data_IF_486208794364
#
_entry.id   IF_486208794364
#
_cell.length_a   1.000
_cell.length_b   1.000
_cell.length_c   1.000
_cell.angle_alpha   90.00
_cell.angle_beta   90.00
_cell.angle_gamma   90.00
#
_symmetry.space_group_name_H-M   'P 1'
#
loop_
_entity.id
_entity.type
_entity.pdbx_description
1 polymer ?
#
# COMPACT_ATOMS: atom_id res chain seq x y z
N UNK A 1 29.19 12.20 10.96
CA UNK A 1 27.62 11.96 11.37
C UNK A 1 27.18 11.36 10.34
N UNK A 2 26.27 10.50 10.13
CA UNK A 2 24.93 10.35 8.96
C UNK A 2 24.43 12.15 9.49
N UNK A 3 23.71 12.36 8.45
CA UNK A 3 22.88 13.68 8.85
C UNK A 3 21.37 12.90 9.30
N UNK A 4 20.24 13.48 10.16
CA UNK A 4 19.39 12.94 10.61
C UNK A 4 18.57 12.50 9.16
N UNK A 5 18.45 13.35 8.15
CA UNK A 5 17.70 13.28 6.87
C UNK A 5 18.54 11.55 6.34
N UNK A 6 20.02 11.00 6.59
CA UNK A 6 20.54 10.07 6.12
C UNK A 6 19.94 8.92 6.68
N UNK A 7 19.72 9.04 7.93
CA UNK A 7 19.71 7.99 8.92
C UNK A 7 17.82 7.21 8.85
N UNK A 8 17.30 8.56 8.90
CA UNK A 8 15.47 8.42 8.50
C UNK A 8 15.17 7.95 7.15
N UNK A 9 16.05 8.08 6.20
CA UNK A 9 15.77 7.93 4.94
C UNK A 9 16.43 5.80 4.47
N UNK A 10 17.37 5.79 5.50
CA UNK A 10 17.94 4.46 5.54
C UNK A 10 16.94 3.62 6.14
N UNK A 11 16.16 3.91 7.68
CA UNK A 11 15.17 3.58 7.98
C UNK A 11 13.98 2.91 7.25
N UNK A 12 13.16 4.22 6.75
CA UNK A 12 12.64 4.20 5.97
C UNK A 12 12.75 3.24 4.86
N UNK A 13 13.79 3.15 4.30
CA UNK A 13 14.13 2.19 3.51
C UNK A 13 14.34 1.03 3.47
N UNK A 14 14.77 0.51 4.98
CA UNK A 14 14.74 -0.81 5.01
C UNK A 14 13.87 -1.43 5.59
N UNK A 15 12.59 -0.78 6.21
CA UNK A 15 11.62 -1.00 6.77
C UNK A 15 10.72 -1.38 5.33
N UNK A 16 10.57 -0.53 4.38
CA UNK A 16 9.87 -0.54 3.00
C UNK A 16 10.57 -2.51 2.29
N UNK A 17 11.53 -2.09 2.37
CA UNK A 17 12.25 -3.49 2.06
C UNK A 17 11.51 -4.67 2.59
N UNK A 18 11.67 -4.67 4.04
CA UNK A 18 10.90 -5.95 4.64
C UNK A 18 9.42 -6.26 4.13
N UNK A 19 8.76 -4.89 4.07
CA UNK A 19 7.10 -4.70 3.81
C UNK A 19 7.10 -5.46 2.43
N UNK A 20 7.75 -4.96 1.58
CA UNK A 20 8.00 -5.50 0.09
C UNK A 20 7.73 -6.75 0.31
N UNK A 21 8.55 -7.31 0.54
CA UNK A 21 8.71 -8.95 0.73
C UNK A 21 8.08 -9.97 1.69
N UNK A 22 7.49 -9.43 2.42
CA UNK A 22 6.21 -9.74 3.55
C UNK A 22 5.33 -9.68 2.51
N UNK A 23 4.47 -8.72 1.64
CA UNK A 23 3.43 -8.52 1.24
C UNK A 23 3.33 -9.02 0.19
N UNK A 24 4.03 -9.41 -0.64
CA UNK A 24 4.19 -9.45 -2.69
C UNK A 24 5.72 -10.11 -3.00
N UNK A 25 5.91 -11.80 -3.08
CA UNK A 25 6.69 -12.26 -3.31
C UNK A 25 6.62 -12.41 -4.70
N UNK A 26 7.94 -12.74 -5.25
CA UNK A 26 8.49 -12.54 -6.87
C UNK A 26 7.52 -13.61 -7.66
N UNK A 27 6.85 -14.83 -6.65
CA UNK A 27 6.15 -16.05 -7.15
C UNK A 27 4.86 -16.17 -6.26
N UNK A 28 3.89 -14.69 -6.81
CA UNK A 28 2.80 -14.62 -6.21
C UNK A 28 1.83 -15.50 -5.25
N UNK A 29 2.93 -15.91 -4.15
CA UNK A 29 2.24 -16.10 -3.09
C UNK A 29 2.76 -15.07 -1.74
N UNK A 30 2.23 -15.15 -1.16
CA UNK A 30 2.47 -14.82 0.42
C UNK A 30 2.67 -15.37 1.61
N UNK A 31 3.49 -14.67 2.57
CA UNK A 31 2.78 -15.47 3.90
C UNK A 31 1.77 -15.67 4.50
N UNK A 32 1.27 -14.51 4.46
CA UNK A 32 -0.43 -14.69 4.72
C UNK A 32 -1.07 -16.03 3.39
N UNK A 33 -0.88 -16.05 2.49
CA UNK A 33 -1.21 -17.01 1.57
C UNK A 33 -0.59 -18.69 1.75
N UNK A 34 0.29 -18.74 2.73
CA UNK A 34 1.19 -20.11 2.58
C UNK A 34 0.56 -20.47 3.98
N UNK A 35 -0.16 -19.45 5.10
CA UNK A 35 -0.71 -19.95 6.23
C UNK A 35 -2.02 -20.69 5.75
N UNK A 36 -2.59 -20.12 4.76
CA UNK A 36 -3.76 -20.46 4.67
C UNK A 36 -3.64 -22.01 3.94
N UNK A 37 -2.60 -22.65 3.48
CA UNK A 37 -2.36 -23.87 2.36
C UNK A 37 -2.71 -24.93 3.04
N UNK A 38 -2.58 -24.90 4.36
CA UNK A 38 -2.13 -26.45 5.50
C UNK A 38 -3.54 -26.29 6.87
N UNK A 39 -4.72 -25.94 6.79
CA UNK A 39 -5.55 -25.51 8.11
C UNK A 39 -5.33 -26.27 8.56
N UNK A 40 -4.66 -26.33 9.90
CA UNK A 40 -5.12 -26.95 11.27
C UNK A 40 -6.05 -25.66 12.05
N UNK A 41 -7.55 -25.93 12.11
CA UNK A 41 -8.48 -24.52 12.11
C UNK A 41 -8.16 -23.54 13.40
N UNK A 42 -7.46 -23.86 14.80
CA UNK A 42 -7.25 -23.43 15.51
C UNK A 42 -5.50 -22.62 14.88
N UNK A 43 -4.44 -23.08 14.88
CA UNK A 43 -3.51 -22.48 14.49
C UNK A 43 -3.59 -21.47 13.17
N UNK A 44 -4.37 -21.53 12.37
CA UNK A 44 -4.27 -20.50 11.46
C UNK A 44 -5.01 -18.89 11.70
N UNK A 45 -6.26 -19.14 12.21
CA UNK A 45 -6.20 -17.78 12.65
C UNK A 45 -5.41 -16.84 13.60
N UNK A 46 -4.92 -17.64 14.18
CA UNK A 46 -3.51 -16.91 15.28
C UNK A 46 -2.56 -16.91 14.27
N UNK A 47 -1.95 -17.38 13.40
CA UNK A 47 -1.10 -17.29 12.58
C UNK A 47 -1.44 -16.20 10.96
N UNK A 48 -2.55 -16.29 10.84
CA UNK A 48 -2.91 -14.72 10.48
C UNK A 48 -3.10 -13.84 11.10
N UNK A 49 -3.39 -13.96 12.31
CA UNK A 49 -2.99 -13.08 13.08
C UNK A 49 -1.53 -12.08 13.77
N UNK A 50 -0.60 -13.30 13.55
CA UNK A 50 0.51 -12.63 13.92
C UNK A 50 0.99 -12.50 12.75
N UNK A 51 0.84 -12.87 11.15
CA UNK A 51 1.17 -12.04 10.13
C UNK A 51 0.44 -10.62 9.65
N UNK A 52 -0.62 -10.24 10.21
CA UNK A 52 -0.78 -8.75 10.54
C UNK A 52 -0.44 -7.84 10.96
N UNK A 53 0.10 -8.94 12.34
CA UNK A 53 0.58 -7.29 13.59
C UNK A 53 2.37 -7.40 13.47
N UNK A 54 2.79 -8.42 12.34
CA UNK A 54 4.25 -7.91 11.67
C UNK A 54 4.28 -6.76 10.92
N UNK A 55 3.36 -7.06 10.02
CA UNK A 55 2.86 -5.97 8.73
C UNK A 55 2.50 -4.23 8.99
N UNK A 56 1.89 -4.40 10.65
CA UNK A 56 0.97 -2.84 11.46
C UNK A 56 3.02 -2.70 12.12
N UNK A 57 2.93 -3.53 12.58
CA UNK A 57 4.90 -3.59 13.31
C UNK A 57 6.25 -2.80 12.43
N UNK A 58 5.66 -3.19 11.01
CA UNK A 58 6.92 -2.69 10.27
C UNK A 58 6.38 -1.81 9.89
N UNK A 59 5.37 -1.19 9.46
CA UNK A 59 4.75 0.19 9.50
C UNK A 59 5.24 1.95 10.64
N UNK A 60 5.43 0.93 11.78
CA UNK A 60 6.05 1.55 13.06
C UNK A 60 7.17 2.12 12.74
N UNK A 61 7.26 3.56 13.04
CA UNK A 61 8.62 4.18 13.20
C UNK A 61 8.92 5.02 13.91
N UNK A 62 9.36 5.02 15.01
CA UNK A 62 10.12 5.77 15.90
C UNK A 62 8.87 6.74 16.19
N UNK A 63 7.86 6.38 16.59
CA UNK A 63 6.15 6.87 17.06
C UNK A 63 5.44 7.53 15.55
N UNK A 64 6.39 7.23 14.63
CA UNK A 64 5.90 7.92 13.07
C UNK A 64 4.59 6.41 12.75
N UNK A 65 4.07 6.48 11.19
CA UNK A 65 3.86 5.87 10.76
C UNK A 65 4.10 6.04 9.30
N UNK A 66 4.48 4.54 8.52
CA UNK A 66 4.74 4.63 6.81
C UNK A 66 3.55 4.45 6.22
N UNK A 67 2.74 5.50 5.43
CA UNK A 67 2.00 5.74 4.49
C UNK A 67 2.73 4.95 3.12
N UNK A 68 2.48 5.66 2.27
CA UNK A 68 3.10 4.83 1.43
C UNK A 68 4.38 5.08 0.88
N UNK A 69 5.36 4.03 -0.20
CA UNK A 69 6.69 4.77 -0.61
C UNK A 69 6.45 4.38 -2.14
N UNK A 70 7.00 5.74 -3.02
CA UNK A 70 7.63 5.31 -4.08
C UNK A 70 8.82 5.48 -4.93
N UNK A 71 9.73 4.66 -5.42
CA UNK A 71 11.11 4.52 -5.71
C UNK A 71 11.20 5.41 -8.08
N UNK A 72 11.78 5.72 -8.00
CA UNK A 72 12.29 6.02 -9.70
C UNK A 72 13.64 5.90 -9.92
N UNK A 73 14.06 5.58 -10.98
CA UNK A 73 15.74 5.04 -11.36
C UNK A 73 15.40 5.81 -12.85
N UNK A 74 16.09 6.82 -13.40
CA UNK A 74 16.03 7.22 -14.51
C UNK A 74 14.93 7.03 -15.10
N UNK A 75 14.37 6.73 -16.38
CA UNK A 75 12.41 6.86 -17.10
C UNK A 75 11.95 5.73 -15.88
N UNK A 76 12.43 4.76 -15.21
CA UNK A 76 11.67 3.64 -14.98
C UNK A 76 11.02 4.04 -13.19
N UNK A 77 9.52 3.52 -13.09
CA UNK A 77 8.89 3.88 -11.75
C UNK A 77 8.52 2.68 -11.58
N UNK A 78 8.43 2.52 -9.90
CA UNK A 78 8.22 1.64 -8.71
C UNK A 78 7.40 2.21 -8.00
N UNK A 79 6.45 1.63 -7.52
CA UNK A 79 5.69 1.95 -6.26
C UNK A 79 5.03 1.33 -5.38
N UNK A 80 4.65 1.06 -4.38
CA UNK A 80 3.96 0.47 -3.39
C UNK A 80 2.14 0.40 -3.74
N UNK A 81 1.86 -0.58 -3.49
CA UNK A 81 0.37 -0.94 -4.40
C UNK A 81 0.20 -1.22 -5.79
N UNK A 82 0.81 -1.02 -7.07
CA UNK A 82 0.86 -1.21 -8.04
C UNK A 82 0.82 -3.00 -8.32
N UNK A 83 0.49 -3.52 -9.52
CA UNK A 83 0.66 -4.93 -9.46
C UNK A 83 1.98 -5.10 -10.56
N UNK A 84 2.26 -4.35 -10.63
CA UNK A 84 3.49 -4.66 -12.05
C UNK A 84 4.91 -4.24 -11.51
N UNK A 85 5.06 -3.96 -9.51
CA UNK A 85 6.70 -3.54 -9.45
C UNK A 85 6.87 -3.72 -8.08
N UNK A 86 6.62 -4.80 -7.32
CA UNK A 86 6.90 -4.67 -5.58
C UNK A 86 8.15 -5.42 -5.71
N UNK A 87 8.54 -6.16 -6.99
CA UNK A 87 10.19 -6.67 -7.17
C UNK A 87 10.97 -5.36 -7.15
N UNK A 88 10.34 -4.34 -7.88
CA UNK A 88 11.22 -2.60 -7.81
C UNK A 88 11.03 -2.07 -6.92
N UNK A 89 10.33 -2.48 -5.81
CA UNK A 89 10.79 -1.45 -4.69
C UNK A 89 11.37 -2.17 -3.57
N UNK A 90 11.81 -3.13 -3.37
CA UNK A 90 13.10 -4.19 -1.99
C UNK A 90 13.95 -3.83 -3.38
N UNK A 91 14.01 -3.90 -4.95
CA UNK A 91 15.19 -3.75 -5.02
C UNK A 91 15.52 -2.30 -5.12
N UNK A 92 14.63 -1.53 -5.35
CA UNK A 92 15.64 0.06 -5.66
C UNK A 92 15.79 0.85 -3.59
N UNK A 93 15.20 -0.18 -2.78
CA UNK A 93 15.22 0.18 -1.67
C UNK A 93 16.52 -0.47 -1.20
N UNK A 94 17.10 -1.43 -1.51
CA UNK A 94 18.47 -1.83 -1.48
C UNK A 94 19.41 -1.16 -2.26
N UNK A 95 19.42 -0.63 -3.51
CA UNK A 95 20.00 0.33 -4.28
C UNK A 95 20.42 1.63 -3.82
N UNK A 96 18.82 2.39 -3.54
CA UNK A 96 19.21 3.70 -2.56
C UNK A 96 19.90 3.62 -1.42
N UNK A 97 19.61 2.44 -0.73
CA UNK A 97 20.07 2.46 0.49
C UNK A 97 21.83 2.39 0.64
N UNK A 98 22.44 1.33 -0.63
CA UNK A 98 23.75 0.89 -0.73
C UNK A 98 24.35 2.59 -1.26
N UNK A 99 24.00 3.28 -1.99
CA UNK A 99 24.33 4.41 -2.25
C UNK A 99 24.24 5.90 -1.12
N UNK A 100 23.27 5.33 0.00
CA UNK A 100 23.35 6.69 1.08
C UNK A 100 24.49 5.99 1.84
N UNK A 101 25.05 5.07 2.24
CA UNK A 101 25.96 4.22 2.86
C UNK A 101 27.31 4.76 2.06
N UNK A 102 27.66 4.80 0.64
CA UNK A 102 28.17 5.07 -0.02
C UNK A 102 28.95 7.16 0.34
N UNK A 103 27.35 7.17 0.05
CA UNK A 103 27.99 8.74 0.41
C UNK A 103 28.00 8.82 1.55
N UNK A 104 28.14 7.98 2.95
CA UNK A 104 28.92 8.48 4.77
C UNK A 104 30.32 7.97 4.45
N UNK A 105 30.65 7.11 3.30
CA UNK A 105 32.21 6.87 3.28
C UNK A 105 32.78 8.04 2.07
N UNK A 106 32.17 9.31 1.67
CA UNK A 106 32.78 9.94 1.04
C UNK A 106 33.80 11.10 1.94
N UNK A 107 35.11 10.91 1.19
CA UNK A 107 36.25 11.79 2.09
C UNK A 107 35.63 13.22 1.81
N UNK A 108 35.11 13.82 3.23
CA UNK A 108 34.98 15.35 3.70
C UNK A 108 35.08 16.62 2.64
N UNK A 109 34.17 16.59 1.71
CA UNK A 109 34.24 18.36 1.58
C UNK A 109 32.49 18.66 1.02
N UNK A 110 31.71 17.77 1.34
CA UNK A 110 29.96 18.34 1.34
C UNK A 110 29.58 18.83 2.44
N UNK A 111 28.67 19.64 2.51
CA UNK A 111 27.90 20.33 3.80
C UNK A 111 26.64 20.06 3.00
N UNK A 112 25.59 19.97 3.68
CA UNK A 112 24.48 20.21 3.68
C UNK A 112 23.67 21.51 3.77
N UNK A 113 22.65 22.24 3.02
CA UNK A 113 22.70 23.58 3.02
C UNK A 113 20.93 23.21 3.10
N UNK A 114 20.12 23.67 3.92
CA UNK A 114 18.54 23.88 3.99
C UNK A 114 18.24 25.32 4.09
N UNK A 115 17.03 25.53 3.34
CA UNK A 115 16.24 26.47 3.09
C UNK A 115 14.89 26.31 2.71
N UNK A 116 14.42 27.26 2.87
CA UNK A 116 12.92 26.79 2.82
C UNK A 116 11.65 27.98 1.79
N UNK A 117 11.31 27.30 1.17
CA UNK A 117 10.46 27.83 -0.43
C UNK A 117 8.61 28.04 0.07
N UNK A 118 8.24 28.83 0.13
CA UNK A 118 6.63 29.00 -0.04
C UNK A 118 5.91 28.73 -1.42
N UNK A 119 5.51 28.08 -1.83
CA UNK A 119 4.39 27.58 -3.06
C UNK A 119 3.59 28.70 -3.20
N UNK A 120 3.81 29.89 -3.09
CA UNK A 120 2.56 30.64 -3.51
C UNK A 120 1.33 30.49 -2.51
N UNK A 121 1.23 29.52 -1.52
CA UNK A 121 0.64 28.84 -0.71
C UNK A 121 0.47 28.91 0.60
N UNK A 122 -0.39 28.63 1.53
CA UNK A 122 0.28 28.57 3.31
C UNK A 122 0.95 27.38 3.59
N UNK A 123 1.51 26.54 2.26
CA UNK A 123 2.38 25.14 2.86
C UNK A 123 3.92 25.84 2.04
N UNK A 124 4.58 25.22 3.34
CA UNK A 124 6.00 25.30 3.57
C UNK A 124 7.26 24.28 3.08
N UNK A 125 8.02 24.19 1.91
CA UNK A 125 8.82 23.43 1.02
C UNK A 125 10.14 23.44 2.33
N UNK A 126 10.63 22.51 2.82
CA UNK A 126 11.86 22.58 3.39
C UNK A 126 12.83 21.88 2.66
N UNK A 127 13.73 22.38 2.08
CA UNK A 127 14.42 21.70 1.66
C UNK A 127 16.20 21.69 2.10
N UNK A 128 16.60 20.31 2.22
CA UNK A 128 18.16 20.20 2.74
C UNK A 128 18.71 19.60 1.29
N UNK A 129 19.72 20.56 0.65
CA UNK A 129 20.59 20.20 -0.43
C UNK A 129 21.90 19.91 -0.08
N UNK A 130 22.73 18.71 -0.31
CA UNK A 130 23.96 18.01 -0.42
C UNK A 130 25.19 18.85 -1.73
N UNK A 131 25.90 19.68 -1.59
CA UNK A 131 26.99 20.18 -2.76
C UNK A 131 27.93 21.55 -1.97
N UNK A 132 28.85 21.26 -3.01
CA UNK A 132 30.34 21.83 -2.51
C UNK A 132 30.19 23.72 -3.49
N UNK A 133 28.86 23.81 -3.89
CA UNK A 133 29.17 25.68 -4.00
C UNK A 133 27.32 25.71 -3.23
N UNK A 134 27.30 27.37 -2.62
CA UNK A 134 26.03 27.65 -2.25
C UNK A 134 24.96 27.49 -3.02
N UNK A 135 23.95 26.62 -3.57
CA UNK A 135 23.06 26.27 -4.33
C UNK A 135 21.82 27.46 -3.62
N UNK A 136 22.27 29.10 -4.23
CA UNK A 136 20.78 29.75 -3.30
C UNK A 136 20.04 29.98 -4.34
N UNK A 137 18.63 29.56 -4.49
CA UNK A 137 17.66 29.60 -5.42
C UNK A 137 16.70 30.34 -4.87
N UNK A 138 16.27 31.15 -5.05
CA UNK A 138 15.21 32.18 -4.15
C UNK A 138 13.54 32.16 -4.41
N UNK A 139 13.50 31.59 -5.72
CA UNK A 139 12.32 31.30 -6.56
C UNK A 139 11.62 30.02 -7.06
N UNK A 140 10.72 29.45 -6.90
CA UNK A 140 9.91 28.44 -7.56
C UNK A 140 9.93 28.29 -8.47
N UNK A 141 10.14 27.53 -9.57
CA UNK A 141 9.27 27.73 -11.05
C UNK A 141 7.49 28.67 -10.44
N UNK A 142 7.37 28.96 -11.58
CA UNK A 142 6.10 29.62 -11.60
C UNK A 142 4.98 28.38 -11.93
N UNK A 143 3.81 28.06 -11.32
CA UNK A 143 2.48 27.01 -11.68
C UNK A 143 2.94 25.75 -11.35
N UNK A 144 3.86 25.23 -10.58
CA UNK A 144 3.45 23.84 -9.96
C UNK A 144 3.01 23.52 -9.22
N UNK A 145 1.80 23.05 -9.03
CA UNK A 145 1.13 22.25 -7.86
C UNK A 145 1.88 20.92 -7.49
N UNK A 146 2.92 21.32 -6.47
CA UNK A 146 3.69 19.83 -6.20
C UNK A 146 3.17 18.45 -5.72
N UNK A 147 2.08 18.74 -4.55
CA UNK A 147 1.54 17.86 -4.14
C UNK A 147 0.33 17.35 -5.07
N UNK A 148 0.34 15.92 -5.22
CA UNK A 148 -0.92 14.98 -5.45
C UNK A 148 -1.16 14.42 -4.56
N UNK A 149 -2.52 14.04 -5.17
CA UNK A 149 -3.28 12.66 -4.22
C UNK A 149 -2.26 11.07 -4.39
N UNK A 150 -1.95 11.35 -5.37
CA UNK A 150 -1.13 10.27 -5.88
C UNK A 150 0.08 10.45 -5.52
N UNK A 151 1.11 9.24 -5.14
CA UNK A 151 2.59 9.34 -4.53
C UNK A 151 3.73 9.65 -5.41
N UNK A 152 2.95 8.87 -6.38
CA UNK A 152 3.40 8.39 -7.73
C UNK A 152 3.74 9.96 -8.85
N UNK A 153 2.55 10.37 -9.03
CA UNK A 153 2.61 11.50 -9.70
C UNK A 153 2.96 12.80 -9.05
N UNK A 154 3.15 12.61 -7.17
CA UNK A 154 3.93 13.61 -6.63
C UNK A 154 5.48 13.42 -6.89
N UNK A 155 6.04 12.16 -6.84
CA UNK A 155 7.70 11.81 -6.86
C UNK A 155 8.02 12.19 -8.11
N UNK A 156 7.30 11.84 -9.51
CA UNK A 156 7.71 13.00 -10.76
C UNK A 156 7.58 14.06 -10.81
N UNK A 157 6.49 15.14 -10.01
CA UNK A 157 6.71 16.53 -10.06
C UNK A 157 7.74 17.13 -8.85
N UNK A 158 8.30 16.37 -8.09
CA UNK A 158 9.16 16.60 -7.05
C UNK A 158 10.86 16.35 -8.36
N UNK A 159 10.50 15.44 -8.66
CA UNK A 159 11.34 14.99 -9.59
C UNK A 159 12.02 15.85 -10.75
N UNK A 160 11.18 16.76 -11.04
CA UNK A 160 11.08 17.79 -12.50
C UNK A 160 11.54 19.17 -11.36
N UNK A 161 10.80 19.54 -10.62
CA UNK A 161 11.26 20.49 -9.84
C UNK A 161 12.60 20.50 -9.24
N UNK A 162 13.14 19.26 -8.90
CA UNK A 162 14.59 19.32 -8.11
C UNK A 162 15.69 18.94 -9.25
N UNK A 163 15.31 18.83 -10.70
CA UNK A 163 16.18 18.91 -11.75
C UNK A 163 16.24 20.21 -12.47
N UNK A 164 14.98 21.02 -12.12
CA UNK A 164 15.25 22.64 -12.43
C UNK A 164 15.84 23.22 -11.53
N UNK A 165 15.68 23.13 -10.24
CA UNK A 165 16.29 24.20 -9.17
C UNK A 165 17.55 23.55 -9.06
N UNK A 166 18.09 22.30 -8.92
CA UNK A 166 19.06 21.64 -8.73
C UNK A 166 20.21 20.87 -9.25
N UNK A 167 21.17 21.23 -9.45
CA UNK A 167 22.13 20.43 -10.38
C UNK A 167 21.60 18.67 -10.49
N UNK A 168 21.64 18.21 -11.66
CA UNK A 168 21.19 16.39 -11.58
C UNK A 168 22.24 15.67 -11.04
N UNK A 169 23.52 16.17 -10.68
CA UNK A 169 23.95 14.87 -9.43
C UNK A 169 23.88 15.85 -8.15
N UNK A 170 23.10 16.52 -7.48
CA UNK A 170 22.67 17.54 -6.46
C UNK A 170 21.59 16.79 -5.51
N UNK A 171 23.02 15.53 -4.18
CA UNK A 171 21.63 14.87 -3.29
C UNK A 171 20.71 15.97 -2.70
N UNK A 172 19.30 15.57 -2.77
CA UNK A 172 18.74 16.71 -2.21
C UNK A 172 17.12 16.05 -1.32
N UNK A 173 17.03 16.25 -0.03
CA UNK A 173 15.95 15.94 0.41
C UNK A 173 15.20 17.13 0.51
N UNK A 174 13.95 16.86 0.40
CA UNK A 174 12.87 17.76 0.67
C UNK A 174 11.62 17.49 1.63
N UNK A 175 11.06 18.03 2.16
CA UNK A 175 9.65 17.65 2.93
C UNK A 175 8.93 18.76 2.47
N UNK A 176 7.49 17.99 2.69
CA UNK A 176 6.49 19.35 2.47
C UNK A 176 5.25 18.64 3.32
N UNK A 177 4.60 19.31 4.26
CA UNK A 177 3.38 19.22 5.60
C UNK A 177 2.27 19.72 4.88
N UNK A 178 1.64 18.29 5.05
CA UNK A 178 0.44 18.45 4.47
C UNK A 178 -0.88 18.07 5.63
N UNK A 179 -1.64 18.81 6.09
CA UNK A 179 -2.34 18.43 7.29
C UNK A 179 -1.49 18.00 7.88
N UNK A 180 -1.72 16.68 8.55
CA UNK A 180 -1.17 15.85 9.82
C UNK A 180 -0.01 15.04 8.91
N UNK A 181 0.19 14.78 7.56
CA UNK A 181 1.44 14.23 6.93
C UNK A 181 2.22 14.88 6.36
N UNK A 182 3.03 14.42 6.60
CA UNK A 182 4.66 14.78 5.91
C UNK A 182 5.06 13.85 4.64
N UNK A 183 4.76 14.34 3.26
CA UNK A 183 5.79 13.78 2.18
C UNK A 183 7.16 14.29 2.44
N UNK A 184 7.66 13.09 2.11
CA UNK A 184 9.44 13.43 2.18
C UNK A 184 9.54 12.94 0.98
N UNK A 185 10.42 13.57 0.38
CA UNK A 185 11.58 13.32 -0.61
C UNK A 185 12.51 13.25 -1.02
N UNK A 186 13.71 12.37 -1.42
CA UNK A 186 14.80 12.13 -1.36
C UNK A 186 15.28 11.16 -2.68
N UNK A 187 16.33 12.56 -3.36
CA UNK A 187 16.95 12.32 -4.88
C UNK A 187 18.79 11.78 -4.43
N UNK A 188 19.35 11.03 -4.84
CA UNK A 188 20.59 10.75 -4.84
C UNK A 188 20.87 10.06 -6.04
N UNK A 189 21.95 11.24 -6.68
CA UNK A 189 21.98 10.45 -8.53
C UNK A 189 20.60 10.36 -9.47
N UNK A 190 20.99 9.63 -10.19
CA UNK A 190 19.39 9.18 -11.06
C UNK A 190 18.46 8.11 -10.24
N UNK A 191 18.49 8.69 -8.55
CA UNK A 191 17.30 8.19 -8.32
C UNK A 191 16.68 8.52 -7.18
N UNK A 192 15.80 8.73 -7.40
CA UNK A 192 14.30 9.42 -6.39
C UNK A 192 13.56 8.20 -5.41
N UNK A 193 12.86 8.69 -4.23
CA UNK A 193 12.16 8.03 -3.71
C UNK A 193 11.10 9.08 -3.03
N UNK A 194 9.63 8.82 -2.26
CA UNK A 194 8.66 9.76 -2.04
C UNK A 194 8.32 8.74 -1.49
N UNK A 195 7.67 9.15 -0.07
CA UNK A 195 6.87 8.56 0.91
C UNK A 195 6.23 9.33 1.68
N UNK A 196 5.10 9.13 2.46
CA UNK A 196 4.54 9.59 3.54
C UNK A 196 4.90 9.13 5.05
N UNK A 197 4.82 10.17 6.01
CA UNK A 197 4.75 9.69 7.28
C UNK A 197 3.82 10.48 7.97
N UNK A 198 2.98 9.67 8.52
CA UNK A 198 1.67 10.16 9.06
C UNK A 198 1.94 10.07 10.83
N UNK A 199 1.29 10.57 11.90
CA UNK A 199 1.49 10.96 13.52
C UNK A 199 1.15 9.00 13.77
N UNK A 200 1.32 9.16 15.13
CA UNK A 200 1.49 7.44 15.74
C UNK A 200 0.24 6.74 15.63
N UNK A 201 -1.03 7.82 15.60
CA UNK A 201 -1.95 7.20 15.95
C UNK A 201 -2.87 7.42 14.84
N UNK A 202 -2.19 7.51 13.45
CA UNK A 202 -2.99 7.27 11.73
C UNK A 202 -3.37 5.57 12.05
N UNK A 203 -4.29 5.35 11.53
CA UNK A 203 -4.73 4.30 10.95
C UNK A 203 -3.51 3.70 10.24
N UNK A 204 -3.52 2.29 10.13
CA UNK A 204 -3.14 1.32 8.93
C UNK A 204 -3.50 0.78 8.30
N UNK A 205 -3.58 1.19 7.02
CA UNK A 205 -4.40 0.62 5.99
C UNK A 205 -3.44 -1.14 5.48
N UNK A 206 -3.53 -2.08 5.42
CA UNK A 206 -3.46 -3.06 5.18
C UNK A 206 -4.41 -4.05 4.03
N UNK A 207 -5.50 -2.88 3.42
CA UNK A 207 -6.04 -3.56 2.46
C UNK A 207 -5.20 -3.89 0.78
N UNK A 208 -4.37 -3.16 0.77
CA UNK A 208 -3.67 -3.54 -0.54
C UNK A 208 -2.85 -5.19 0.07
N UNK A 209 -2.34 -5.50 1.23
CA UNK A 209 -1.91 -6.58 1.65
C UNK A 209 -2.53 -7.52 1.40
N UNK A 210 -4.22 -7.22 1.97
CA UNK A 210 -5.22 -8.48 2.11
C UNK A 210 -5.69 -8.46 0.78
N UNK A 211 -6.09 -7.95 0.06
CA UNK A 211 -6.22 -8.04 -1.82
C UNK A 211 -5.13 -8.17 -2.31
N UNK A 212 -3.30 -8.37 -2.59
CA UNK A 212 -2.61 -8.96 -3.19
C UNK A 212 -3.89 -10.07 -3.75
N UNK A 213 -3.28 -10.10 -5.27
CA UNK A 213 -3.70 -10.90 -6.17
C UNK A 213 -2.90 -12.22 -6.47
N UNK A 214 -3.00 -13.57 -6.13
CA UNK A 214 -2.04 -14.38 -5.98
C UNK A 214 -2.16 -15.03 -7.55
N UNK A 215 -1.45 -16.11 -7.53
CA UNK A 215 -0.97 -16.93 -8.79
C UNK A 215 -2.31 -17.12 -9.85
N UNK A 216 -3.98 -17.49 -8.77
CA UNK A 216 -4.59 -17.92 -9.81
C UNK A 216 -5.39 -16.75 -10.17
N UNK A 217 -5.16 -15.60 -9.58
CA UNK A 217 -5.72 -14.44 -9.65
C UNK A 217 -6.70 -14.10 -8.78
N UNK A 218 -7.12 -14.96 -7.21
CA UNK A 218 -8.11 -15.06 -6.52
C UNK A 218 -7.08 -14.42 -5.17
N UNK A 219 -7.69 -13.68 -4.84
CA UNK A 219 -7.54 -13.14 -3.36
C UNK A 219 -7.07 -14.47 -2.49
N UNK A 220 -6.34 -13.71 -0.87
CA UNK A 220 -6.68 -14.67 0.43
C UNK A 220 -7.94 -15.20 0.75
N UNK A 221 -9.03 -14.20 0.08
CA UNK A 221 -10.16 -14.45 0.86
C UNK A 221 -10.83 -15.61 -0.07
N UNK A 222 -10.66 -15.64 -1.44
CA UNK A 222 -11.34 -16.56 -2.22
C UNK A 222 -10.66 -18.14 -1.64
N UNK A 223 -9.35 -18.03 -1.49
CA UNK A 223 -8.80 -19.43 -1.05
C UNK A 223 -9.26 -19.41 0.91
N UNK A 224 -9.67 -18.51 1.38
CA UNK A 224 -10.23 -19.02 2.74
C UNK A 224 -11.20 -19.31 2.52
N UNK A 225 -12.67 -19.06 1.61
CA UNK A 225 -14.07 -19.48 1.54
C UNK A 225 -13.83 -21.02 2.21
N UNK A 226 -13.22 -21.99 1.91
CA UNK A 226 -13.35 -24.06 1.51
C UNK A 226 -12.22 -24.24 3.02
N UNK A 227 -11.26 -23.33 3.24
CA UNK A 227 -10.56 -24.18 3.93
C UNK A 227 -10.60 -22.98 5.11
N UNK A 228 -11.12 -22.26 5.73
CA UNK A 228 -10.97 -21.46 7.15
C UNK A 228 -12.22 -20.99 7.57
N UNK A 229 -12.49 -21.10 8.83
CA UNK A 229 -13.41 -21.14 9.71
C UNK A 229 -13.88 -19.46 9.95
N UNK A 230 -15.18 -19.17 9.94
CA UNK A 230 -15.81 -17.93 9.99
C UNK A 230 -14.97 -16.81 10.48
N UNK A 231 -14.26 -17.54 11.74
CA UNK A 231 -13.49 -16.13 12.61
C UNK A 231 -12.03 -15.94 11.51
N UNK A 232 -11.83 -17.21 10.65
CA UNK A 232 -10.66 -16.15 10.23
C UNK A 232 -10.76 -15.24 9.24
N UNK A 233 -11.95 -16.09 8.52
CA UNK A 233 -13.09 -14.77 7.25
C UNK A 233 -12.98 -13.84 8.02
N UNK A 234 -13.47 -13.51 9.49
CA UNK A 234 -13.90 -11.84 9.86
C UNK A 234 -12.56 -11.25 10.33
N UNK A 235 -11.70 -11.76 10.65
CA UNK A 235 -10.46 -11.14 10.66
C UNK A 235 -9.61 -10.67 9.53
N UNK A 236 -9.50 -11.18 8.67
CA UNK A 236 -9.47 -10.62 7.06
C UNK A 236 -10.37 -9.72 6.26
N UNK A 237 -11.43 -9.80 6.71
CA UNK A 237 -12.53 -8.83 6.26
C UNK A 237 -12.57 -7.61 6.99
N UNK A 238 -12.11 -7.71 8.54
CA UNK A 238 -12.04 -6.30 9.40
C UNK A 238 -10.60 -5.62 9.13
N UNK A 239 -10.21 -6.31 8.35
CA UNK A 239 -8.33 -5.80 7.85
C UNK A 239 -8.44 -5.38 6.56
N UNK A 240 -9.69 -5.37 5.60
CA UNK A 240 -10.22 -4.74 4.36
C UNK A 240 -9.83 -5.67 3.22
N UNK A 241 -9.79 -6.88 3.71
CA UNK A 241 -10.04 -7.91 2.54
C UNK A 241 -11.58 -8.30 1.58
N UNK A 242 -11.30 -7.99 0.44
CA UNK A 242 -12.79 -7.63 0.00
C UNK A 242 -13.52 -8.48 -1.06
N UNK A 243 -14.41 -8.64 -0.58
CA UNK A 243 -15.20 -9.69 -0.83
C UNK A 243 -15.53 -9.43 -2.48
N UNK A 244 -15.60 -8.81 -3.38
CA UNK A 244 -16.33 -8.17 -4.24
C UNK A 244 -15.40 -8.41 -5.49
N UNK A 245 -13.90 -8.74 -5.14
CA UNK A 245 -12.68 -8.67 -5.92
C UNK A 245 -13.10 -10.24 -6.75
N UNK A 246 -12.64 -10.20 -8.22
CA UNK A 246 -12.61 -11.48 -9.16
C UNK A 246 -11.93 -12.58 -8.93
N UNK A 247 -11.88 -13.65 -9.08
CA UNK A 247 -10.52 -14.46 -9.44
C UNK A 247 -10.60 -14.68 -11.19
N UNK A 248 -10.00 -15.78 -11.17
CA UNK A 248 -9.54 -15.66 -13.11
C UNK A 248 -10.74 -16.01 -13.28
N UNK A 249 -11.38 -16.75 -13.22
CA UNK A 249 -13.09 -17.25 -13.48
C UNK A 249 -13.96 -16.03 -13.19
N UNK A 250 -13.73 -15.06 -13.49
CA UNK A 250 -14.53 -14.20 -13.06
C UNK A 250 -15.35 -14.17 -11.50
N UNK A 251 -14.91 -15.25 -10.70
CA UNK A 251 -16.32 -15.39 -9.59
C UNK A 251 -15.08 -14.42 -8.08
N UNK A 252 -16.64 -13.66 -7.61
CA UNK A 252 -16.09 -12.97 -6.08
C UNK A 252 -16.27 -13.93 -5.30
N UNK A 253 -15.04 -13.87 -4.37
CA UNK A 253 -15.04 -14.20 -3.40
C UNK A 253 -16.55 -14.73 -2.74
N UNK A 254 -17.58 -13.85 -2.59
CA UNK A 254 -18.72 -14.19 -2.16
C UNK A 254 -19.62 -15.22 -2.95
N UNK A 255 -19.30 -14.65 -4.42
CA UNK A 255 -19.50 -15.81 -5.19
C UNK A 255 -19.33 -17.52 -4.59
N UNK A 256 -18.41 -17.35 -4.08
CA UNK A 256 -17.52 -19.17 -3.85
C UNK A 256 -18.49 -19.39 -2.96
N UNK A 257 -18.68 -18.81 -1.97
CA UNK A 257 -19.50 -19.07 -0.17
C UNK A 257 -20.63 -19.50 -0.86
N UNK A 258 -21.34 -19.28 -2.17
CA UNK A 258 -22.86 -20.04 -2.69
C UNK A 258 -21.87 -21.45 -3.42
N UNK A 259 -21.06 -21.60 -3.65
CA UNK A 259 -20.87 -22.61 -4.64
C UNK A 259 -20.08 -23.80 -3.25
N UNK A 260 -19.57 -23.12 -2.30
CA UNK A 260 -19.26 -24.51 -1.39
C UNK A 260 -20.21 -24.42 -0.65
N UNK A 261 -21.21 -23.81 -0.58
CA UNK A 261 -22.46 -23.98 0.26
C UNK A 261 -22.36 -23.74 2.23
N UNK A 262 -21.68 -22.67 2.18
CA UNK A 262 -21.47 -21.12 2.74
C UNK A 262 -22.42 -20.08 3.52
N UNK A 263 -23.26 -20.70 4.33
CA UNK A 263 -24.53 -19.72 4.03
C UNK A 263 -24.37 -18.86 5.17
N UNK A 264 -23.79 -19.12 6.86
CA UNK A 264 -22.97 -18.20 7.16
C UNK A 264 -22.42 -17.42 7.34
N UNK A 265 -21.10 -17.49 6.51
CA UNK A 265 -20.27 -16.75 5.44
C UNK A 265 -20.97 -16.09 4.19
N UNK A 266 -21.88 -16.22 3.52
CA UNK A 266 -22.37 -15.56 2.58
C UNK A 266 -23.20 -14.76 3.56
N UNK A 267 -23.87 -15.06 4.26
CA UNK A 267 -24.57 -13.76 5.39
C UNK A 267 -23.89 -12.75 5.98
N UNK A 268 -23.12 -13.31 6.31
CA UNK A 268 -21.63 -12.13 6.90
C UNK A 268 -21.16 -11.46 5.63
N UNK A 269 -20.82 -12.26 4.85
CA UNK A 269 -20.19 -10.94 3.65
C UNK A 269 -20.87 -10.08 3.25
N UNK A 270 -22.27 -10.42 2.70
CA UNK A 270 -23.04 -9.27 2.65
C UNK A 270 -23.58 -8.30 3.00
N UNK A 271 -23.43 -8.76 4.63
CA UNK A 271 -23.29 -7.27 5.24
C UNK A 271 -22.13 -6.34 5.28
N UNK A 272 -21.30 -6.98 5.60
CA UNK A 272 -19.80 -6.32 5.22
C UNK A 272 -19.27 -5.89 4.15
N UNK A 273 -20.32 -6.19 2.71
CA UNK A 273 -20.34 -5.07 2.00
C UNK A 273 -21.11 -4.23 1.54
N UNK A 274 -22.36 -4.36 2.42
CA UNK A 274 -23.09 -2.87 2.45
C UNK A 274 -22.74 -2.15 4.02
N UNK A 275 -21.86 -2.67 4.49
CA UNK A 275 -21.33 -1.46 5.73
C UNK A 275 -20.14 -1.20 5.27
N UNK A 276 -19.18 -1.96 5.13
CA UNK A 276 -17.75 -1.27 4.13
C UNK A 276 -17.85 -0.13 2.70
N UNK A 277 -18.82 -0.32 2.19
CA UNK A 277 -19.52 0.29 0.48
C UNK A 277 -17.87 -0.48 -0.04
N UNK A 278 -17.98 -1.65 -0.26
CA UNK A 278 -17.01 -2.72 -1.22
C UNK A 278 -17.06 -2.22 -2.48
N UNK A 279 -16.40 -2.46 -3.08
CA UNK A 279 -15.95 -2.41 -4.82
C UNK A 279 -14.93 -3.12 -5.48
N UNK A 280 -15.85 -3.58 -6.38
CA UNK A 280 -14.58 -4.91 -7.47
C UNK A 280 -13.81 -3.91 -7.75
N UNK A 281 -12.87 -4.42 -9.17
CA UNK A 281 -11.81 -3.56 -9.97
C UNK A 281 -13.26 -2.94 -11.00
N UNK A 282 -13.84 -2.91 -11.35
CA UNK A 282 -14.52 -2.04 -11.94
C UNK A 282 -15.26 -1.06 -11.35
N UNK A 283 -15.31 -0.90 -9.92
CA UNK A 283 -15.91 -0.32 -9.03
C UNK A 283 -16.97 -0.46 -9.00
N UNK A 284 -17.78 -1.48 -9.09
CA UNK A 284 -19.33 -1.45 -8.95
C UNK A 284 -19.82 -2.24 -7.48
N UNK A 285 -20.91 -2.19 -6.92
CA UNK A 285 -21.09 -2.13 -5.64
C UNK A 285 -21.50 -3.38 -5.69
N UNK A 286 -22.27 -4.24 -4.85
CA UNK A 286 -22.80 -5.70 -4.59
C UNK A 286 -24.19 -5.55 -5.22
N UNK A 287 -24.80 -4.32 -5.41
CA UNK A 287 -25.98 -4.50 -6.18
C UNK A 287 -26.06 -3.99 -7.90
N UNK A 288 -24.74 -4.21 -8.31
CA UNK A 288 -24.68 -3.97 -9.45
C UNK A 288 -23.82 -4.82 -10.27
N UNK A 289 -23.62 -5.75 -9.10
CA UNK A 289 -22.46 -7.09 -9.65
C UNK A 289 -23.46 -8.21 -10.06
N UNK A 290 -23.42 -8.77 -10.95
CA UNK A 290 -23.45 -9.70 -12.14
C UNK A 290 -22.96 -11.38 -12.21
N UNK A 291 -23.23 -11.75 -11.80
CA UNK A 291 -22.64 -13.61 -12.20
C UNK A 291 -23.11 -14.36 -12.75
N UNK A 292 -22.98 -15.91 -13.27
CA UNK A 292 -23.17 -16.18 -14.30
C UNK A 292 -23.30 -16.15 -14.99
N UNK A 293 -24.09 -17.40 -16.64
CA UNK A 293 -24.15 -16.89 -17.66
C UNK A 293 -25.23 -16.26 -17.97
N UNK A 294 -26.60 -16.01 -17.08
CA UNK A 294 -27.68 -15.31 -17.23
C UNK A 294 -27.62 -14.13 -16.76
N UNK A 295 -26.25 -13.39 -16.84
CA UNK A 295 -25.52 -12.12 -15.81
C UNK A 295 -27.05 -12.21 -14.41
N UNK A 296 -27.64 -12.76 -13.71
CA UNK A 296 -28.54 -12.29 -12.31
C UNK A 296 -27.26 -11.62 -11.67
N UNK A 297 -28.06 -10.63 -11.02
CA UNK A 297 -27.33 -10.30 -9.66
C UNK A 297 -26.81 -10.97 -8.51
N UNK A 298 -25.54 -10.88 -8.12
CA UNK A 298 -25.51 -11.68 -6.86
C UNK A 298 -25.91 -11.36 -5.88
N UNK A 299 -26.60 -10.50 -5.66
CA UNK A 299 -27.56 -10.04 -4.07
C UNK A 299 -28.93 -10.75 -4.52
N UNK A 300 -29.77 -10.73 -5.51
CA UNK A 300 -30.45 -12.07 -5.99
C UNK A 300 -29.99 -13.21 -5.67
N UNK A 301 -29.10 -13.75 -6.63
CA UNK A 301 -28.76 -14.63 -6.52
C UNK A 301 -28.27 -15.68 -4.90
N UNK A 302 -27.66 -14.29 -4.16
CA UNK A 302 -27.52 -15.11 -2.90
C UNK A 302 -28.61 -15.06 -1.80
N UNK A 303 -29.52 -14.10 -1.70
CA UNK A 303 -30.56 -13.73 -1.82
C UNK A 303 -31.57 -15.38 -1.72
N UNK A 304 -31.85 -15.64 -2.83
CA UNK A 304 -32.56 -17.48 -3.07
C UNK A 304 -32.24 -18.24 -2.35
N UNK A 305 -30.74 -18.25 -1.98
CA UNK A 305 -29.62 -19.54 -1.70
C UNK A 305 -29.81 -19.28 0.08
N UNK A 306 -29.96 -17.93 0.58
CA UNK A 306 -29.88 -18.38 1.69
C UNK A 306 -31.48 -18.71 2.62
N UNK A 307 -32.55 -18.07 1.63
CA UNK A 307 -33.94 -18.14 1.80
C UNK A 307 -34.31 -19.46 1.91
N UNK A 308 -33.60 -20.51 1.19
CA UNK A 308 -33.74 -22.07 0.76
C UNK A 308 -33.38 -22.30 1.93
N UNK A 309 -32.03 -21.90 2.57
CA UNK A 309 -31.08 -22.68 3.73
C UNK A 309 -31.37 -22.45 5.01
N UNK A 310 -32.14 -21.02 5.36
CA UNK A 310 -31.93 -20.21 6.29
C UNK A 310 -33.05 -19.32 6.78
N UNK A 311 -34.55 -20.29 6.42
CA UNK A 311 -35.94 -19.33 6.23
C UNK A 311 -36.14 -18.91 7.56
N UNK A 312 -35.61 -19.19 8.90
CA UNK A 312 -35.76 -18.53 9.87
C UNK A 312 -35.45 -16.92 10.56
N UNK A 313 -33.63 -16.86 9.47
CA UNK A 313 -32.81 -16.16 9.58
C UNK A 313 -32.63 -14.68 8.82
N UNK A 314 -33.64 -15.00 7.48
CA UNK A 314 -33.88 -13.81 6.49
C UNK A 314 -34.71 -12.69 7.14
N UNK A 315 -35.39 -12.91 8.07
CA UNK A 315 -37.07 -12.07 8.85
C UNK A 315 -36.16 -10.92 9.50
N UNK A 316 -34.56 -11.10 10.24
CA UNK A 316 -34.36 -10.40 11.13
C UNK A 316 -32.69 -9.26 10.29
N UNK A 317 -33.05 -10.17 8.59
CA UNK A 317 -32.07 -8.12 7.72
C UNK A 317 -33.05 -8.00 7.14
N UNK A 318 -34.14 -8.23 6.63
CA UNK A 318 -34.95 -7.32 5.94
C UNK A 318 -35.33 -6.42 6.69
#
# INVERSE_FOLDING_TARGET
MPTAHCTLVMNVLSRWKKIAVLEKLLDGETPLSYVLEKPTSEYTFEAVGKVLDIARGLRKLEGLVLGGIAIVKATAIAWYGSDEHVAGIAYGCNLMARKVIDLHDAPGQLRWQSFTMKDGTACAIKFSVLGTTNENREHLPTNLQIWCPNLTDSLLRWRILTDELFGKHSIVYATLSIDSRTLNFFRIGGWCCAYDLCPPHSVIDLSSMVNTTLWHNGTILHKSINECTLDTIKLLVENGANPLLTDYSGDTALYNTLKFDQPTVTLYLLQMCKEKNFRNENGCSIEEITVGRDKKRLLDVAIECITVRLPTIFYAIC
#
